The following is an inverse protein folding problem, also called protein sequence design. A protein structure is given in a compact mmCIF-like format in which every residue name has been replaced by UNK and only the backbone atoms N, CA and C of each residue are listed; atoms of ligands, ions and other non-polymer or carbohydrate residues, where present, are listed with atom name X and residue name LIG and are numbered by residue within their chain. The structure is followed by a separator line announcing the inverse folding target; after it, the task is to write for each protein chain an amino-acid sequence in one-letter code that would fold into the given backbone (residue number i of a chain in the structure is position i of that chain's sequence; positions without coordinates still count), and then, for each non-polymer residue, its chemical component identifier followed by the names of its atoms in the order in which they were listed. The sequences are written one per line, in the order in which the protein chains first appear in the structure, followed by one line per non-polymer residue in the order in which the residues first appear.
data_IF_974072573793
#
_entry.id   IF_974072573793
#
_cell.length_a   1.000
_cell.length_b   1.000
_cell.length_c   1.000
_cell.angle_alpha   90.00
_cell.angle_beta   90.00
_cell.angle_gamma   90.00
#
_symmetry.space_group_name_H-M   'P 1'
#
loop_
_entity.id
_entity.type
_entity.pdbx_description
1 polymer ?
#
# COMPACT_ATOMS: atom_id res chain seq x y z
N UNK A 1 28.52 -30.53 60.80
CA UNK A 1 29.81 -30.11 60.44
C UNK A 1 30.08 -29.90 61.96
N UNK A 2 29.36 -29.78 62.64
CA UNK A 2 29.23 -29.64 64.43
C UNK A 2 29.78 -30.82 64.95
N UNK A 3 30.05 -30.90 66.23
CA UNK A 3 30.53 -32.27 67.34
C UNK A 3 29.43 -32.55 68.41
N UNK A 4 28.72 -32.17 68.11
CA UNK A 4 26.92 -32.18 68.85
C UNK A 4 25.69 -32.74 68.22
N UNK A 5 24.65 -33.46 68.72
CA UNK A 5 23.47 -33.54 67.72
C UNK A 5 22.10 -32.49 67.67
N UNK A 6 21.95 -32.00 67.01
CA UNK A 6 20.65 -30.64 66.96
C UNK A 6 19.43 -31.33 67.01
N UNK A 7 18.26 -30.91 67.50
CA UNK A 7 17.07 -30.98 67.43
C UNK A 7 16.47 -29.59 66.98
N UNK A 8 15.09 -30.12 67.03
CA UNK A 8 14.22 -28.60 66.43
C UNK A 8 14.82 -27.98 65.20
N UNK A 9 15.66 -28.80 64.15
CA UNK A 9 15.81 -28.03 62.86
C UNK A 9 14.38 -27.95 62.29
N UNK A 10 14.39 -26.86 61.69
CA UNK A 10 13.54 -26.23 60.54
C UNK A 10 14.25 -25.29 59.49
N UNK A 11 13.40 -25.93 58.80
CA UNK A 11 13.99 -25.13 57.28
C UNK A 11 12.57 -24.17 56.93
N UNK A 12 13.27 -23.07 56.30
CA UNK A 12 12.29 -21.70 55.48
C UNK A 12 12.97 -21.50 54.07
N UNK A 13 12.38 -21.99 53.09
CA UNK A 13 12.40 -21.78 51.88
C UNK A 13 11.87 -19.84 51.74
N UNK A 14 12.82 -19.39 50.52
CA UNK A 14 12.68 -18.16 50.31
C UNK A 14 12.78 -18.03 48.94
N UNK A 15 12.23 -18.17 48.06
CA UNK A 15 11.85 -17.90 46.47
C UNK A 15 11.91 -16.16 45.90
N UNK A 16 12.75 -16.56 45.23
CA UNK A 16 12.39 -14.57 44.55
C UNK A 16 12.17 -14.70 42.95
N UNK A 17 11.64 -13.40 41.95
CA UNK A 17 11.64 -14.06 40.74
C UNK A 17 12.88 -12.65 40.23
N UNK A 18 13.36 -12.81 39.13
CA UNK A 18 14.34 -11.74 39.05
C UNK A 18 14.28 -10.44 39.15
N UNK A 19 12.92 -9.61 39.75
CA UNK A 19 12.65 -8.64 39.99
C UNK A 19 12.49 -8.40 41.37
N UNK A 20 12.91 -9.93 42.59
CA UNK A 20 12.96 -9.47 43.75
C UNK A 20 12.05 -9.90 44.17
N UNK A 21 10.59 -10.02 43.63
CA UNK A 21 9.18 -10.41 44.51
C UNK A 21 9.14 -11.44 44.97
N UNK A 22 8.85 -12.00 46.58
CA UNK A 22 8.95 -12.88 46.76
C UNK A 22 7.44 -13.91 45.98
N UNK A 23 7.82 -15.01 45.70
CA UNK A 23 7.07 -15.92 45.30
C UNK A 23 6.56 -17.59 46.19
N UNK A 24 5.68 -17.96 46.12
CA UNK A 24 5.17 -19.33 46.64
C UNK A 24 5.64 -20.69 46.03
N UNK A 25 5.87 -21.35 47.05
CA UNK A 25 6.08 -22.91 46.28
C UNK A 25 5.00 -23.64 46.32
N UNK A 26 5.50 -24.03 45.06
CA UNK A 26 4.04 -24.64 45.06
C UNK A 26 3.73 -26.25 45.57
N UNK A 27 4.83 -26.55 46.30
CA UNK A 27 4.85 -27.57 47.70
C UNK A 27 5.91 -27.22 48.31
N UNK A 28 5.17 -26.95 49.79
CA UNK A 28 6.28 -26.82 50.53
C UNK A 28 7.51 -27.76 50.94
N UNK A 29 9.20 -27.26 51.66
CA UNK A 29 9.53 -27.73 52.07
C UNK A 29 9.36 -29.03 52.94
N UNK A 30 9.35 -30.07 52.50
CA UNK A 30 8.81 -31.66 53.17
C UNK A 30 10.21 -32.52 53.40
N UNK A 31 10.45 -33.03 54.67
CA UNK A 31 11.07 -33.91 54.99
C UNK A 31 11.46 -35.28 54.29
N UNK A 32 12.43 -35.54 53.51
CA UNK A 32 12.48 -36.85 52.94
C UNK A 32 12.92 -38.15 53.29
N UNK A 33 14.24 -38.09 53.58
CA UNK A 33 15.11 -38.88 54.35
C UNK A 33 16.75 -37.99 55.14
N UNK A 34 16.89 -39.04 55.84
CA UNK A 34 18.37 -39.03 56.45
C UNK A 34 19.16 -39.86 56.70
N UNK A 35 20.28 -39.77 56.95
CA UNK A 35 21.19 -40.75 55.99
C UNK A 35 21.59 -41.73 57.63
N UNK A 36 21.29 -41.66 58.79
CA UNK A 36 21.63 -42.20 59.98
C UNK A 36 19.70 -42.17 60.55
N UNK A 37 18.45 -42.46 59.63
CA UNK A 37 17.41 -43.18 59.77
C UNK A 37 16.90 -42.26 60.76
N UNK A 38 17.69 -40.99 61.26
CA UNK A 38 16.95 -40.16 62.84
C UNK A 38 15.46 -39.72 62.16
N UNK A 39 14.88 -39.55 62.86
CA UNK A 39 13.45 -38.35 62.80
C UNK A 39 12.96 -37.12 62.34
N UNK A 40 12.40 -36.50 61.05
CA UNK A 40 12.57 -35.28 61.11
C UNK A 40 12.54 -34.29 62.03
N UNK A 41 13.01 -33.50 62.12
CA UNK A 41 13.75 -32.24 62.78
C UNK A 41 14.82 -32.37 64.06
N UNK A 42 15.70 -33.51 64.11
CA UNK A 42 16.77 -34.65 64.46
C UNK A 42 17.97 -34.88 63.43
N UNK A 43 18.89 -33.98 63.69
CA UNK A 43 20.31 -33.99 63.07
C UNK A 43 21.23 -34.21 63.91
N UNK A 44 21.62 -35.41 63.77
CA UNK A 44 23.19 -36.70 64.93
C UNK A 44 23.94 -36.01 64.18
N UNK A 45 25.56 -36.16 64.74
CA UNK A 45 26.72 -35.84 64.42
C UNK A 45 26.66 -36.73 63.27
N UNK A 46 27.31 -35.96 62.13
CA UNK A 46 28.10 -36.42 60.91
C UNK A 46 26.45 -36.74 60.02
N UNK A 47 25.67 -36.57 60.05
CA UNK A 47 24.26 -37.30 59.74
C UNK A 47 23.35 -35.91 58.63
N UNK A 48 23.31 -36.29 57.51
CA UNK A 48 23.01 -35.18 56.68
C UNK A 48 21.26 -35.50 56.33
N UNK A 49 20.00 -34.69 56.55
CA UNK A 49 18.53 -34.61 56.12
C UNK A 49 18.88 -34.19 55.02
N UNK A 50 17.51 -34.94 54.27
CA UNK A 50 17.62 -34.66 52.93
C UNK A 50 16.00 -34.02 53.41
N UNK A 51 15.75 -32.90 52.62
CA UNK A 51 14.20 -32.04 52.30
C UNK A 51 13.64 -32.00 50.66
N UNK A 52 12.85 -32.07 50.65
CA UNK A 52 12.52 -31.51 49.01
C UNK A 52 11.42 -30.37 49.11
N UNK A 53 11.39 -29.26 47.80
CA UNK A 53 10.50 -28.60 47.60
C UNK A 53 9.81 -28.35 45.57
N UNK A 54 8.58 -27.83 45.59
CA UNK A 54 8.90 -27.60 44.04
C UNK A 54 8.21 -26.69 43.68
N UNK A 55 8.39 -25.60 42.88
CA UNK A 55 7.79 -24.90 41.90
C UNK A 55 7.60 -24.79 40.88
N UNK A 56 6.46 -24.40 40.41
CA UNK A 56 5.42 -24.76 38.95
C UNK A 56 6.05 -23.20 38.42
N UNK A 57 6.97 -23.10 37.12
CA UNK A 57 7.24 -21.70 36.80
C UNK A 57 5.59 -21.34 36.15
N UNK A 58 5.69 -19.91 36.47
CA UNK A 58 4.71 -19.43 35.86
C UNK A 58 4.87 -18.26 34.99
N UNK A 59 4.18 -18.10 34.05
CA UNK A 59 4.48 -16.36 33.13
C UNK A 59 5.43 -15.53 33.75
N UNK A 60 4.49 -14.98 34.65
CA UNK A 60 5.17 -14.15 35.37
C UNK A 60 6.66 -14.18 35.57
N UNK A 61 6.94 -15.36 36.18
CA UNK A 61 8.48 -15.91 36.66
C UNK A 61 9.27 -15.94 35.58
N UNK A 62 8.57 -16.55 34.06
CA UNK A 62 9.25 -16.17 33.56
C UNK A 62 9.71 -15.54 32.36
N UNK A 63 9.02 -14.47 32.91
CA UNK A 63 8.79 -12.71 31.90
C UNK A 63 10.15 -12.27 33.05
N UNK A 64 10.19 -12.89 34.29
CA UNK A 64 11.61 -12.07 34.72
C UNK A 64 13.11 -12.26 34.67
N UNK A 65 13.22 -13.64 33.84
CA UNK A 65 14.30 -13.93 33.52
C UNK A 65 15.28 -15.49 34.09
N UNK A 66 14.88 -14.88 35.53
CA UNK A 66 15.49 -16.31 36.73
C UNK A 66 14.55 -16.07 37.87
N UNK A 67 14.45 -17.49 38.62
CA UNK A 67 14.17 -17.66 40.13
C UNK A 67 15.27 -17.80 40.31
N UNK A 68 15.73 -17.22 41.99
CA UNK A 68 16.26 -16.95 43.02
C UNK A 68 15.80 -18.08 44.20
N UNK A 69 16.50 -18.93 44.84
CA UNK A 69 16.30 -19.56 45.71
C UNK A 69 16.87 -19.85 47.23
N UNK A 70 16.77 -19.28 48.32
CA UNK A 70 17.54 -19.63 49.25
C UNK A 70 16.70 -20.46 50.87
N UNK A 71 17.33 -21.38 51.30
CA UNK A 71 16.84 -21.98 52.49
C UNK A 71 17.57 -21.29 53.74
N UNK A 72 17.04 -20.97 54.72
CA UNK A 72 18.06 -20.78 55.89
C UNK A 72 16.99 -22.00 57.60
N UNK A 73 18.33 -22.60 57.40
CA UNK A 73 17.88 -24.09 58.35
C UNK A 73 18.52 -23.29 59.71
N UNK A 74 16.94 -23.75 60.55
CA UNK A 74 17.64 -23.43 62.50
C UNK A 74 17.21 -24.51 62.94
N UNK A 75 18.50 -24.80 64.00
CA UNK A 75 18.16 -25.46 65.37
C UNK A 75 18.79 -25.45 66.51
N UNK A 76 18.41 -26.48 67.73
CA UNK A 76 18.57 -26.02 68.84
C UNK A 76 20.09 -26.85 69.16
N UNK A 77 20.80 -26.75 69.97
CA UNK A 77 21.95 -27.36 70.51
C UNK A 77 21.48 -27.41 71.85
N UNK A 78 22.13 -28.45 72.48
CA UNK A 78 21.44 -29.11 73.87
C UNK A 78 21.86 -27.88 74.80
N UNK A 79 20.76 -27.94 75.66
CA UNK A 79 20.59 -26.99 76.44
C UNK A 79 19.64 -25.17 75.84
N UNK A 80 19.89 -24.98 74.84
CA UNK A 80 19.39 -23.94 73.92
C UNK A 80 18.46 -23.77 73.10
N UNK A 81 17.97 -22.90 72.69
CA UNK A 81 17.11 -23.15 71.68
C UNK A 81 16.95 -22.06 70.03
N UNK A 82 16.90 -22.90 69.00
CA UNK A 82 17.27 -22.23 68.09
C UNK A 82 18.35 -20.86 67.81
N UNK A 83 19.47 -21.71 68.59
CA UNK A 83 20.69 -20.67 68.59
C UNK A 83 21.54 -21.20 67.29
N UNK A 84 21.48 -22.23 66.14
CA UNK A 84 21.92 -22.40 65.59
C UNK A 84 21.22 -21.84 64.27
N UNK A 85 21.97 -21.20 63.35
CA UNK A 85 21.29 -21.30 61.85
C UNK A 85 22.54 -21.40 60.59
N UNK A 86 22.08 -21.37 59.67
CA UNK A 86 22.94 -21.46 58.51
C UNK A 86 21.64 -21.13 57.02
N UNK A 87 22.47 -20.49 56.33
CA UNK A 87 21.73 -20.59 55.09
C UNK A 87 22.03 -20.95 53.88
N UNK A 88 21.71 -21.55 53.04
CA UNK A 88 21.99 -22.52 51.54
C UNK A 88 22.71 -22.01 51.05
N UNK A 89 23.69 -22.82 50.59
CA UNK A 89 24.59 -22.65 49.79
C UNK A 89 24.15 -23.41 48.44
N UNK A 90 24.36 -22.66 46.49
CA UNK A 90 24.22 -23.51 45.33
C UNK A 90 24.98 -24.99 45.49
N UNK A 91 26.44 -24.73 46.00
CA UNK A 91 27.06 -26.15 46.15
C UNK A 91 28.24 -25.92 44.83
N UNK A 92 27.81 -24.48 44.04
CA UNK A 92 29.28 -24.06 43.28
C UNK A 92 30.01 -23.20 43.31
N UNK A 93 31.21 -23.34 43.76
CA UNK A 93 32.25 -22.78 44.78
C UNK A 93 32.96 -22.20 43.30
N UNK A 94 32.31 -22.19 42.49
CA UNK A 94 33.19 -21.60 40.75
C UNK A 94 33.09 -20.43 40.37
N UNK A 95 31.89 -19.77 40.51
CA UNK A 95 31.65 -18.14 40.39
C UNK A 95 32.05 -17.52 41.20
N UNK A 96 32.98 -18.24 42.26
CA UNK A 96 33.27 -17.45 43.19
C UNK A 96 33.14 -16.68 44.13
N UNK A 97 31.59 -17.31 44.50
CA UNK A 97 30.66 -17.21 45.90
C UNK A 97 31.08 -18.96 46.52
N UNK A 98 31.24 -18.57 47.65
CA UNK A 98 31.51 -19.74 48.82
C UNK A 98 30.93 -20.46 49.89
N UNK A 99 29.59 -18.82 50.31
CA UNK A 99 29.28 -18.82 51.25
C UNK A 99 28.03 -18.72 51.09
N UNK A 100 26.68 -19.48 51.84
CA UNK A 100 25.44 -19.09 51.94
C UNK A 100 24.53 -18.07 49.74
N UNK A 101 25.20 -18.95 49.29
CA UNK A 101 24.75 -18.21 48.01
C UNK A 101 23.36 -18.85 47.16
N UNK A 102 22.14 -18.05 46.92
CA UNK A 102 21.38 -18.87 46.48
C UNK A 102 21.41 -19.47 44.72
N UNK A 103 20.32 -20.49 45.43
CA UNK A 103 20.42 -21.30 43.90
C UNK A 103 19.01 -20.82 43.04
N UNK A 104 20.24 -20.32 41.71
CA UNK A 104 19.66 -19.56 40.11
C UNK A 104 19.50 -20.97 39.38
N UNK A 105 17.92 -20.74 39.31
CA UNK A 105 17.41 -21.45 37.91
C UNK A 105 17.00 -20.13 36.79
N UNK A 106 17.85 -19.65 35.73
CA UNK A 106 17.66 -18.73 34.50
C UNK A 106 16.23 -19.44 33.55
N UNK A 107 15.45 -18.72 33.42
CA UNK A 107 14.52 -19.11 32.57
C UNK A 107 15.06 -18.45 31.17
N UNK A 108 14.72 -19.03 30.42
CA UNK A 108 15.17 -18.45 28.63
C UNK A 108 14.02 -18.00 27.75
N UNK A 109 13.89 -16.82 28.17
CA UNK A 109 13.64 -15.91 27.40
C UNK A 109 13.74 -15.55 26.22
N UNK A 110 12.77 -16.05 25.07
CA UNK A 110 12.34 -16.08 23.70
C UNK A 110 11.38 -15.21 22.78
N UNK A 111 11.59 -13.71 22.82
CA UNK A 111 10.44 -13.20 22.54
C UNK A 111 10.48 -13.16 21.32
N UNK A 112 9.16 -13.45 20.54
CA UNK A 112 8.97 -13.66 19.26
C UNK A 112 7.59 -12.99 18.71
N UNK A 113 7.48 -11.85 17.15
CA UNK A 113 6.09 -11.60 17.32
C UNK A 113 6.11 -12.05 15.53
N UNK A 114 4.65 -12.42 15.48
CA UNK A 114 4.49 -12.38 13.92
C UNK A 114 3.45 -11.75 13.54
N UNK A 115 3.62 -10.84 11.94
CA UNK A 115 2.31 -10.21 11.87
C UNK A 115 2.21 -11.13 9.68
N UNK A 116 0.61 -11.33 10.01
CA UNK A 116 0.19 -11.57 8.77
C UNK A 116 -1.28 -10.17 8.15
N UNK A 117 -1.17 -9.43 7.24
CA UNK A 117 -1.78 -8.40 6.66
C UNK A 117 -3.14 -9.03 5.63
N UNK A 118 -3.80 -8.91 5.67
CA UNK A 118 -4.89 -9.15 4.57
C UNK A 118 -5.81 -8.07 3.97
N UNK A 119 -5.90 -8.30 2.38
CA UNK A 119 -7.13 -6.81 2.09
C UNK A 119 -8.18 -7.43 1.65
N UNK A 120 -9.47 -6.68 1.24
CA UNK A 120 -10.35 -6.84 1.88
C UNK A 120 -10.86 -5.71 0.62
N UNK A 121 -11.62 -5.80 -0.41
CA UNK A 121 -12.35 -4.70 -1.07
C UNK A 121 -13.81 -3.88 -0.56
N UNK A 122 -14.02 -2.92 -0.77
CA UNK A 122 -15.44 -2.51 -0.41
C UNK A 122 -15.34 -2.03 -1.58
N UNK A 123 -16.66 -2.17 -2.65
CA UNK A 123 -17.06 -1.62 -3.52
C UNK A 123 -17.90 -0.46 -3.39
N UNK A 124 -17.67 0.74 -3.89
CA UNK A 124 -18.47 1.68 -3.51
C UNK A 124 -20.10 1.67 -4.51
N UNK A 125 -19.94 0.48 -5.44
CA UNK A 125 -21.51 0.08 -5.86
C UNK A 125 -21.20 0.39 -7.19
N UNK A 126 -20.31 0.95 -7.95
CA UNK A 126 -19.90 1.31 -9.41
C UNK A 126 -19.84 0.02 -10.02
N UNK A 127 -19.16 0.16 -11.56
CA UNK A 127 -18.39 -1.49 -11.99
C UNK A 127 -17.53 -1.63 -11.78
N UNK A 128 -16.79 -2.33 -11.00
CA UNK A 128 -15.38 -2.75 -10.56
C UNK A 128 -14.45 -1.93 -9.68
N UNK A 129 -13.19 -2.71 -9.92
CA UNK A 129 -12.20 -2.08 -8.62
C UNK A 129 -11.80 -0.61 -9.16
N UNK A 130 -12.16 0.45 -8.38
CA UNK A 130 -11.83 2.10 -9.06
C UNK A 130 -11.96 3.02 -8.46
N UNK A 131 -11.87 4.28 -8.86
CA UNK A 131 -12.20 5.50 -7.95
C UNK A 131 -12.92 5.65 -6.86
N UNK A 132 -12.40 5.83 -5.73
CA UNK A 132 -13.03 5.74 -4.36
C UNK A 132 -13.58 4.38 -3.74
N UNK A 133 -13.28 3.69 -4.35
CA UNK A 133 -13.34 2.21 -3.75
C UNK A 133 -12.61 2.28 -2.72
N UNK A 134 -12.96 1.56 -1.42
CA UNK A 134 -12.07 1.43 -0.27
C UNK A 134 -11.28 0.20 -0.27
N UNK A 135 -9.67 -0.15 0.25
CA UNK A 135 -9.45 -1.00 0.68
C UNK A 135 -9.22 -1.56 2.14
N UNK A 136 -9.78 -2.05 2.81
CA UNK A 136 -10.01 -2.38 3.69
C UNK A 136 -8.56 -3.17 4.53
N UNK A 137 -7.81 -3.20 4.97
CA UNK A 137 -6.26 -3.95 5.43
C UNK A 137 -6.98 -4.64 6.67
N UNK A 138 -7.01 -6.07 6.81
CA UNK A 138 -7.26 -6.61 9.00
C UNK A 138 -5.64 -7.13 8.48
N UNK A 139 -5.12 -6.62 10.18
CA UNK A 139 -3.67 -6.84 10.27
C UNK A 139 -3.80 -7.62 11.84
N UNK A 140 -3.33 -9.05 11.79
CA UNK A 140 -2.92 -9.87 12.79
C UNK A 140 -1.84 -9.90 13.45
N UNK A 141 -2.10 -9.53 14.74
CA UNK A 141 -0.21 -9.37 14.83
C UNK A 141 -0.12 -10.90 16.65
N UNK A 142 0.64 -11.55 16.45
CA UNK A 142 0.91 -13.05 17.13
C UNK A 142 1.77 -12.55 18.00
N UNK A 143 1.88 -13.01 18.93
CA UNK A 143 3.06 -12.82 20.40
C UNK A 143 3.30 -15.10 20.15
N UNK A 144 4.67 -15.07 19.18
CA UNK A 144 4.96 -16.45 18.90
C UNK A 144 5.65 -16.87 19.97
N UNK A 145 6.30 -16.09 20.83
CA UNK A 145 7.50 -16.31 22.24
C UNK A 145 6.82 -16.98 23.48
N UNK A 146 8.00 -16.79 24.34
CA UNK A 146 7.82 -17.41 25.59
C UNK A 146 7.39 -16.13 26.69
N UNK A 147 7.49 -15.34 26.30
CA UNK A 147 7.28 -14.05 27.12
C UNK A 147 6.33 -12.90 25.93
N UNK A 148 5.79 -12.12 27.40
CA UNK A 148 4.69 -11.17 27.47
C UNK A 148 5.44 -10.49 26.83
N UNK A 149 4.86 -9.40 25.63
CA UNK A 149 5.06 -8.38 24.98
C UNK A 149 4.20 -7.14 25.38
N UNK A 150 4.77 -6.13 25.34
CA UNK A 150 4.75 -4.72 25.99
C UNK A 150 5.14 -3.75 24.93
N UNK A 151 4.36 -2.81 24.85
CA UNK A 151 4.47 -1.38 24.04
C UNK A 151 4.30 -1.70 22.30
N UNK A 152 3.56 -2.63 22.36
CA UNK A 152 3.12 -2.75 21.20
C UNK A 152 3.09 -1.70 20.54
N UNK A 153 3.87 -1.62 18.69
CA UNK A 153 3.26 -0.48 17.68
C UNK A 153 3.14 -0.77 16.89
N UNK A 154 2.43 -0.25 15.67
CA UNK A 154 2.51 -0.31 14.56
C UNK A 154 2.75 0.76 13.40
N UNK A 155 3.81 0.44 12.42
CA UNK A 155 3.99 1.13 11.56
C UNK A 155 3.25 0.95 10.31
N UNK A 156 2.33 1.38 9.23
CA UNK A 156 2.33 1.02 8.08
C UNK A 156 2.93 1.84 7.79
N UNK A 157 3.24 1.52 5.93
CA UNK A 157 3.65 1.90 4.80
C UNK A 157 3.27 1.55 3.47
N UNK A 158 2.09 2.52 2.99
CA UNK A 158 1.61 1.91 1.89
C UNK A 158 2.23 2.85 0.59
N UNK A 159 2.67 2.16 -0.49
CA UNK A 159 2.74 3.13 -1.74
C UNK A 159 2.06 2.75 -2.86
N UNK A 160 2.05 3.69 -3.99
CA UNK A 160 1.40 2.72 -4.81
C UNK A 160 2.77 2.06 -6.17
N UNK A 161 2.33 1.12 -7.34
CA UNK A 161 3.30 0.11 -7.74
C UNK A 161 4.23 1.15 -8.26
N UNK A 162 4.81 2.29 -8.36
CA UNK A 162 5.90 3.21 -8.66
C UNK A 162 6.48 3.67 -7.66
N UNK A 163 6.47 2.75 -6.17
CA UNK A 163 7.33 3.56 -5.18
C UNK A 163 7.05 4.60 -4.65
N UNK A 164 5.74 5.29 -5.10
CA UNK A 164 5.39 6.45 -4.51
C UNK A 164 4.37 6.46 -2.88
N UNK A 165 5.17 7.00 -2.00
CA UNK A 165 4.46 6.93 -0.84
C UNK A 165 2.90 7.93 -1.22
N UNK A 166 2.09 6.65 -0.39
CA UNK A 166 0.49 6.96 -0.28
C UNK A 166 0.29 6.81 1.48
N UNK A 167 -1.00 7.84 1.97
CA UNK A 167 -1.21 7.98 2.83
C UNK A 167 -2.32 6.80 3.12
N UNK A 168 -2.19 6.09 4.48
CA UNK A 168 -3.95 5.60 4.95
C UNK A 168 -4.91 6.56 4.88
N UNK A 169 -6.61 6.39 4.79
CA UNK A 169 -7.09 7.06 5.07
C UNK A 169 -7.46 7.07 5.62
N UNK A 170 -7.68 6.01 7.14
CA UNK A 170 -8.29 5.87 8.29
C UNK A 170 -7.77 4.70 9.02
N UNK A 171 -7.22 4.89 10.16
CA UNK A 171 -6.38 3.73 10.82
C UNK A 171 -5.04 4.13 11.31
N UNK A 172 -4.10 2.60 11.11
CA UNK A 172 -5.03 1.52 12.03
C UNK A 172 -5.33 1.60 13.29
N UNK A 173 -6.59 0.99 13.45
CA UNK A 173 -7.35 0.59 14.49
C UNK A 173 -6.98 -0.12 15.08
N UNK A 174 -6.91 -0.73 17.03
CA UNK A 174 -6.87 -1.79 17.49
C UNK A 174 -8.44 -2.04 17.74
N UNK A 175 -8.69 -3.43 16.89
CA UNK A 175 -10.27 -4.02 17.41
C UNK A 175 -10.28 -4.72 18.52
N UNK A 176 -9.39 -5.48 18.85
CA UNK A 176 -9.16 -6.46 20.22
C UNK A 176 -8.32 -7.50 20.23
N UNK A 177 -7.81 -8.61 20.83
CA UNK A 177 -7.18 -9.60 21.08
C UNK A 177 -8.17 -11.14 21.42
N UNK A 178 -7.64 -11.89 21.16
CA UNK A 178 -8.33 -13.27 22.23
C UNK A 178 -8.13 -13.63 23.19
N UNK A 179 -7.33 -13.06 24.08
CA UNK A 179 -6.83 -13.11 25.09
C UNK A 179 -8.10 -11.95 26.04
N UNK A 180 -8.25 -11.44 24.95
CA UNK A 180 -8.93 -9.54 25.70
C UNK A 180 -8.05 -8.78 26.06
N UNK A 181 -6.46 -8.93 25.85
CA UNK A 181 -5.36 -8.04 26.13
C UNK A 181 -5.80 -6.22 25.77
N UNK A 182 -5.65 -5.76 26.56
CA UNK A 182 -5.59 -4.17 25.89
C UNK A 182 -4.67 -3.85 25.00
N UNK A 183 -4.91 -2.88 24.47
CA UNK A 183 -3.88 -2.13 23.24
C UNK A 183 -2.45 -2.02 23.34
N UNK A 184 -1.83 -2.35 22.72
CA UNK A 184 0.03 -2.05 23.14
C UNK A 184 0.30 -3.03 24.49
N UNK A 185 -0.16 -4.37 24.54
CA UNK A 185 0.16 -5.68 25.21
C UNK A 185 -0.55 -6.78 24.13
N UNK A 186 0.66 -8.08 24.57
CA UNK A 186 0.66 -8.77 23.87
C UNK A 186 1.20 -10.09 24.68
N UNK A 187 0.21 -10.60 25.40
CA UNK A 187 0.81 -12.08 26.17
C UNK A 187 1.26 -12.85 25.04
N UNK A 188 1.77 -14.04 25.69
CA UNK A 188 2.29 -15.35 24.76
C UNK A 188 1.10 -15.65 24.51
N UNK A 189 1.12 -16.33 22.94
CA UNK A 189 -0.21 -16.71 22.37
C UNK A 189 -1.16 -16.05 22.08
N UNK A 190 -0.92 -14.68 22.29
CA UNK A 190 -2.41 -13.52 22.07
C UNK A 190 -2.38 -13.23 20.72
N UNK A 191 -2.95 -13.20 19.87
CA UNK A 191 -3.66 -12.78 18.87
C UNK A 191 -4.68 -11.50 18.47
N UNK A 192 -3.60 -10.32 18.55
CA UNK A 192 -4.34 -8.90 18.22
C UNK A 192 -4.34 -8.44 17.09
N UNK A 193 -5.65 -8.01 17.09
CA UNK A 193 -6.06 -7.42 15.36
C UNK A 193 -6.36 -5.96 15.20
N UNK A 194 -5.75 -5.43 14.26
CA UNK A 194 -6.27 -3.63 13.69
C UNK A 194 -6.52 -3.73 12.48
N UNK A 195 -7.13 -2.80 12.16
CA UNK A 195 -8.30 -2.46 10.82
C UNK A 195 -7.41 -1.19 10.58
N UNK A 196 -7.39 -0.91 9.28
CA UNK A 196 -7.16 0.08 8.75
C UNK A 196 -7.57 0.06 7.26
N UNK A 197 -7.96 1.34 6.49
CA UNK A 197 -8.52 1.80 5.21
C UNK A 197 -7.67 2.28 4.67
N UNK A 198 -7.74 2.33 3.42
CA UNK A 198 -7.33 3.01 2.22
C UNK A 198 -8.48 3.10 1.28
N UNK A 199 -8.93 4.44 0.73
CA UNK A 199 -9.50 5.20 -0.32
C UNK A 199 -9.11 5.21 -1.90
N UNK A 200 -8.99 4.24 -2.80
CA UNK A 200 -8.34 4.28 -4.36
C UNK A 200 -8.54 5.63 -4.22
N UNK A 201 -7.53 6.02 -4.82
CA UNK A 201 -7.04 7.31 -5.53
C UNK A 201 -6.80 7.36 -7.34
N UNK A 202 -6.89 8.11 -7.80
CA UNK A 202 -6.41 8.47 -9.01
C UNK A 202 -5.06 7.60 -9.51
N UNK A 203 -4.09 8.57 -8.76
CA UNK A 203 -2.47 8.04 -8.76
C UNK A 203 -2.54 6.51 -8.69
N UNK A 204 -3.24 5.77 -7.44
CA UNK A 204 -3.21 4.15 -7.74
C UNK A 204 -3.62 3.44 -8.61
N UNK A 205 -4.60 4.43 -9.37
CA UNK A 205 -5.25 3.64 -10.61
C UNK A 205 -3.54 4.24 -11.77
N UNK A 206 -3.72 5.12 -11.94
CA UNK A 206 -2.53 5.30 -12.60
C UNK A 206 -1.06 4.29 -12.90
N UNK A 207 -0.64 4.28 -11.63
CA UNK A 207 0.32 3.23 -10.77
C UNK A 207 -0.07 1.99 -11.52
N UNK A 208 -1.63 1.14 -11.46
CA UNK A 208 -1.64 0.05 -11.76
C UNK A 208 -2.26 -0.61 -10.22
N UNK A 209 -2.03 0.03 -8.75
CA UNK A 209 -2.30 -0.67 -8.05
C UNK A 209 -1.25 0.10 -6.99
N UNK A 210 -1.60 -0.70 -5.02
CA UNK A 210 -0.93 -0.19 -4.37
C UNK A 210 -0.38 -1.50 -3.88
N UNK A 211 0.42 -1.36 -3.22
CA UNK A 211 1.94 -2.29 -2.22
C UNK A 211 1.56 -1.60 -0.56
N UNK A 212 1.13 -2.47 0.30
CA UNK A 212 1.37 -1.95 1.29
C UNK A 212 1.51 -3.06 2.70
N UNK A 213 2.65 -2.44 3.21
CA UNK A 213 3.64 -3.40 4.40
C UNK A 213 3.49 -2.73 6.13
N UNK A 214 3.31 -4.06 6.67
CA UNK A 214 3.44 -3.46 8.34
C UNK A 214 4.37 -3.60 8.83
N UNK A 215 5.03 -2.77 9.92
CA UNK A 215 6.01 -3.22 10.54
C UNK A 215 5.60 -3.31 12.15
N UNK A 216 5.87 -4.50 12.70
CA UNK A 216 5.47 -4.02 14.34
C UNK A 216 6.54 -4.43 14.98
N UNK A 217 6.55 -3.39 16.01
CA UNK A 217 7.52 -3.78 16.85
C UNK A 217 6.65 -3.44 18.43
N UNK A 218 7.51 -4.65 18.80
CA UNK A 218 6.88 -4.74 20.57
C UNK A 218 8.15 -4.82 21.41
N UNK A 219 8.11 -5.09 22.81
CA UNK A 219 9.10 -5.10 23.78
C UNK A 219 9.00 -5.92 24.67
N UNK A 220 9.54 -6.77 24.77
CA UNK A 220 10.11 -8.01 26.04
C UNK A 220 10.03 -7.64 27.41
N UNK A 221 9.81 -8.45 28.34
CA UNK A 221 9.96 -7.87 29.96
C UNK A 221 11.57 -7.46 30.41
N UNK A 222 12.96 -7.84 29.64
CA UNK A 222 14.07 -7.55 29.47
C UNK A 222 14.61 -6.44 28.57
N UNK A 223 13.85 -5.92 28.37
CA UNK A 223 13.91 -4.65 27.27
C UNK A 223 14.94 -4.62 26.04
N UNK A 224 14.58 -6.43 25.39
CA UNK A 224 14.85 -6.58 24.07
C UNK A 224 13.49 -6.28 23.15
N UNK A 225 13.99 -5.41 22.56
CA UNK A 225 13.01 -5.30 21.27
C UNK A 225 12.20 -6.71 20.32
N UNK A 226 10.94 -6.97 19.82
CA UNK A 226 11.49 -7.62 18.94
C UNK A 226 10.52 -6.96 17.82
N UNK A 227 10.71 -7.39 16.50
CA UNK A 227 10.10 -6.43 15.39
C UNK A 227 10.03 -7.55 14.17
N UNK A 228 8.93 -7.39 13.41
CA UNK A 228 8.40 -8.13 12.48
C UNK A 228 8.01 -7.44 11.29
N UNK A 229 8.02 -8.17 10.07
CA UNK A 229 7.54 -7.25 9.19
C UNK A 229 6.19 -7.94 8.34
N UNK A 230 4.94 -7.75 7.97
CA UNK A 230 4.14 -7.84 7.78
C UNK A 230 4.44 -8.90 6.57
N UNK A 231 3.07 -10.63 6.68
CA UNK A 231 3.06 -11.26 5.59
C UNK A 231 1.91 -10.94 4.75
N UNK A 232 1.72 -11.37 3.86
CA UNK A 232 -0.04 -11.23 3.01
C UNK A 232 -0.78 -12.50 3.51
N UNK A 233 0.31 -13.18 3.82
CA UNK A 233 -0.86 -14.57 3.91
C UNK A 233 -1.17 -15.64 3.05
N UNK A 234 0.20 -15.63 1.13
CA UNK A 234 -0.46 -16.28 0.63
C UNK A 234 1.27 -16.89 -0.05
N UNK A 235 1.35 -18.43 0.56
CA UNK A 235 3.08 -18.85 0.66
C UNK A 235 2.88 -19.39 -1.03
N UNK A 236 1.42 -19.57 -1.37
CA UNK A 236 1.70 -20.07 -2.72
C UNK A 236 2.15 -19.45 -3.90
N UNK A 237 2.39 -17.82 -4.44
CA UNK A 237 3.58 -17.26 -4.56
C UNK A 237 4.67 -17.87 -4.73
N UNK A 238 5.36 -17.86 -3.66
CA UNK A 238 6.79 -18.60 -3.39
C UNK A 238 7.73 -17.24 -2.73
N UNK A 239 6.58 -16.88 -2.11
CA UNK A 239 7.24 -16.07 -0.90
C UNK A 239 6.72 -16.69 -0.15
N UNK A 240 7.44 -16.78 1.58
CA UNK A 240 6.23 -16.75 2.88
C UNK A 240 6.48 -16.14 3.97
N UNK A 241 7.64 -15.17 3.79
CA UNK A 241 8.03 -14.52 5.20
C UNK A 241 8.21 -12.83 4.58
N UNK A 242 7.62 -11.37 5.30
CA UNK A 242 7.93 -10.06 4.77
C UNK A 242 7.36 -10.05 3.56
N UNK A 243 6.08 -10.38 2.74
CA UNK A 243 5.64 -10.33 1.73
C UNK A 243 4.77 -8.90 1.66
N UNK A 244 4.57 -7.97 1.05
CA UNK A 244 3.62 -7.21 1.20
C UNK A 244 2.34 -7.53 0.66
N UNK A 245 1.32 -6.89 1.06
CA UNK A 245 -0.46 -6.78 1.00
C UNK A 245 -0.39 -6.30 -0.51
N UNK A 246 -0.01 -6.51 -2.00
CA UNK A 246 -0.44 -6.15 -3.32
C UNK A 246 -2.37 -6.11 -3.49
N UNK A 247 -2.62 -4.93 -4.33
CA UNK A 247 -4.02 -4.62 -4.23
C UNK A 247 -3.90 -4.24 -5.66
N UNK A 248 -3.56 -5.35 -6.73
CA UNK A 248 -3.64 -4.95 -8.58
C UNK A 248 -4.68 -4.07 -9.07
N UNK A 249 -5.22 -2.91 -9.48
CA UNK A 249 -6.03 -2.08 -10.02
C UNK A 249 -5.92 -1.84 -11.38
N UNK A 250 -6.78 -2.40 -12.44
CA UNK A 250 -6.57 -2.72 -14.15
C UNK A 250 -6.95 -1.44 -14.84
N UNK A 251 -6.21 -0.75 -15.60
CA UNK A 251 -5.66 -0.11 -16.22
C UNK A 251 -6.64 0.31 -17.50
N UNK A 252 -7.41 1.20 -17.94
CA UNK A 252 -8.30 1.06 -19.12
C UNK A 252 -7.96 2.56 -19.85
N UNK A 253 -6.60 2.32 -20.80
CA UNK A 253 -6.35 4.06 -21.09
C UNK A 253 -7.14 3.86 -22.19
N UNK A 254 -8.06 4.87 -22.76
CA UNK A 254 -8.57 5.48 -24.37
C UNK A 254 -9.04 7.05 -24.67
N UNK A 255 -8.31 7.41 -25.87
CA UNK A 255 -9.14 8.35 -25.93
C UNK A 255 -10.19 8.60 -27.12
N UNK A 256 -10.91 9.25 -27.66
CA UNK A 256 -11.92 9.69 -28.92
C UNK A 256 -11.49 11.00 -28.72
N UNK A 257 -11.90 11.15 -30.49
CA UNK A 257 -10.99 12.53 -31.02
C UNK A 257 -12.22 12.89 -32.62
N UNK A 258 -12.34 13.37 -31.80
CA UNK A 258 -13.66 14.47 -32.99
C UNK A 258 -13.03 15.42 -33.42
N UNK A 259 -13.37 15.63 -35.06
CA UNK A 259 -13.39 16.74 -35.56
C UNK A 259 -14.77 17.34 -36.91
N UNK A 260 -14.87 18.31 -36.47
CA UNK A 260 -15.95 18.78 -37.16
C UNK A 260 -15.24 20.21 -37.77
N UNK A 261 -16.50 20.48 -39.07
CA UNK A 261 -15.93 21.26 -39.99
C UNK A 261 -17.15 22.63 -40.38
N UNK A 262 -16.59 23.58 -40.34
CA UNK A 262 -17.88 25.10 -40.52
C UNK A 262 -17.12 25.53 -41.70
N UNK A 263 -18.06 25.90 -42.77
CA UNK A 263 -17.75 26.88 -43.74
C UNK A 263 -18.01 28.19 -43.61
N UNK A 264 -17.18 29.25 -43.42
CA UNK A 264 -17.22 30.90 -43.51
C UNK A 264 -17.96 31.15 -45.05
N UNK A 265 -18.76 31.63 -46.14
CA UNK A 265 -18.87 31.79 -47.10
C UNK A 265 -17.94 33.34 -47.58
N UNK A 266 -17.71 33.98 -48.13
CA UNK A 266 -16.97 34.78 -48.51
C UNK A 266 -18.01 35.54 -48.77
N UNK A 267 -19.26 35.64 -49.32
CA UNK A 267 -20.41 36.08 -49.74
C UNK A 267 -21.11 36.37 -51.36
N UNK A 268 -20.63 35.01 -51.77
CA UNK A 268 -21.37 34.60 -53.14
C UNK A 268 -22.10 33.22 -53.27
N UNK A 269 -22.35 32.50 -51.70
CA UNK A 269 -23.37 31.83 -51.87
C UNK A 269 -22.96 30.47 -52.08
N UNK A 270 -21.69 30.08 -52.27
CA UNK A 270 -21.36 28.22 -52.68
C UNK A 270 -20.06 28.25 -51.79
N UNK A 271 -20.04 27.39 -51.78
CA UNK A 271 -18.44 26.88 -50.76
C UNK A 271 -17.39 26.42 -51.79
N UNK A 272 -16.30 27.46 -51.88
CA UNK A 272 -15.61 27.47 -52.86
C UNK A 272 -14.59 28.31 -52.42
N UNK A 273 -13.49 28.67 -53.70
CA UNK A 273 -12.65 29.47 -53.53
C UNK A 273 -12.22 30.62 -53.08
N UNK A 274 -11.73 30.82 -51.52
CA UNK A 274 -11.71 32.65 -50.72
C UNK A 274 -12.47 32.00 -49.64
N UNK A 275 -13.51 31.16 -49.71
CA UNK A 275 -14.10 30.59 -48.26
C UNK A 275 -12.96 29.97 -47.39
N UNK A 276 -13.60 30.11 -46.10
CA UNK A 276 -12.66 29.50 -44.85
C UNK A 276 -13.46 28.44 -44.30
N UNK A 277 -12.73 27.06 -44.10
CA UNK A 277 -13.02 26.36 -43.56
C UNK A 277 -12.74 26.75 -42.06
N UNK A 278 -13.32 26.62 -41.09
CA UNK A 278 -12.74 26.80 -39.59
C UNK A 278 -13.22 24.51 -38.78
N UNK A 279 -11.72 24.51 -38.40
CA UNK A 279 -12.02 22.88 -38.22
C UNK A 279 -12.26 22.88 -36.66
N UNK A 280 -13.14 22.40 -35.63
CA UNK A 280 -12.96 22.00 -34.63
C UNK A 280 -12.58 20.68 -33.76
N UNK A 281 -11.71 21.05 -33.21
CA UNK A 281 -10.59 18.91 -32.99
C UNK A 281 -11.19 19.15 -31.21
N UNK A 282 -12.09 18.08 -31.06
CA UNK A 282 -12.08 17.40 -29.38
C UNK A 282 -11.56 16.27 -29.28
N UNK A 283 -10.55 16.11 -27.84
CA UNK A 283 -9.97 15.00 -27.57
C UNK A 283 -10.54 14.63 -26.50
N UNK A 284 -11.02 13.18 -26.29
CA UNK A 284 -12.00 13.50 -24.77
C UNK A 284 -10.36 12.15 -24.11
N UNK A 285 -10.32 12.12 -22.88
CA UNK A 285 -10.63 10.93 -22.15
C UNK A 285 -11.46 9.62 -21.61
N UNK A 286 -11.51 8.68 -22.11
CA UNK A 286 -12.57 8.22 -22.17
C UNK A 286 -12.19 6.71 -20.94
N UNK A 287 -10.81 6.76 -21.10
CA UNK A 287 -9.98 5.54 -19.94
C UNK A 287 -10.23 6.04 -18.86
N UNK A 288 -9.92 5.17 -17.59
CA UNK A 288 -9.45 5.45 -16.47
C UNK A 288 -8.27 5.92 -15.51
N UNK A 289 -7.32 6.38 -16.63
CA UNK A 289 -5.94 7.18 -16.25
C UNK A 289 -6.13 8.32 -16.60
N UNK A 290 -5.24 9.22 -16.36
CA UNK A 290 -4.59 10.24 -16.38
C UNK A 290 -3.38 9.95 -17.48
N UNK A 291 -3.51 11.05 -18.94
CA UNK A 291 -3.37 10.70 -19.97
C UNK A 291 -2.04 12.43 -20.05
N UNK A 292 -0.73 12.12 -20.81
CA UNK A 292 0.05 13.18 -20.87
C UNK A 292 0.96 13.07 -22.30
N UNK A 293 0.94 14.70 -22.54
CA UNK A 293 2.04 14.54 -24.03
C UNK A 293 1.28 14.83 -25.28
N UNK A 294 0.04 14.84 -25.33
CA UNK A 294 -1.18 14.86 -26.65
C UNK A 294 -0.19 15.53 -27.55
N UNK A 295 0.04 14.93 -29.14
CA UNK A 295 0.60 15.56 -29.96
C UNK A 295 -1.04 15.34 -31.14
N UNK A 296 -1.36 16.02 -32.01
CA UNK A 296 -2.16 16.17 -33.21
C UNK A 296 -1.62 16.26 -34.51
N UNK A 297 -1.58 15.10 -35.48
CA UNK A 297 -1.29 14.99 -36.79
C UNK A 297 -2.18 15.51 -37.49
N UNK A 298 -2.34 16.44 -38.38
CA UNK A 298 -2.76 16.74 -39.23
C UNK A 298 -3.27 16.38 -40.71
N UNK A 299 -4.24 15.82 -41.40
CA UNK A 299 -4.05 14.93 -43.00
C UNK A 299 -5.57 16.08 -43.26
N UNK A 300 -4.49 17.18 -44.44
CA UNK A 300 -5.48 17.52 -45.35
C UNK A 300 -5.22 17.16 -46.41
N UNK A 301 -6.43 17.09 -47.30
CA UNK A 301 -5.95 16.87 -48.97
C UNK A 301 -7.68 17.35 -49.52
N UNK A 302 -7.51 17.36 -50.99
CA UNK A 302 -8.42 17.60 -52.25
C UNK A 302 -9.11 16.34 -52.17
N UNK A 303 -10.07 16.69 -53.09
CA UNK A 303 -11.28 15.40 -53.63
C UNK A 303 -10.20 14.64 -54.82
N UNK A 304 -9.04 15.14 -54.90
CA UNK A 304 -8.07 14.24 -55.86
C UNK A 304 -7.05 13.42 -55.00
N UNK A 305 -7.04 13.69 -53.57
CA UNK A 305 -5.88 12.80 -53.00
C UNK A 305 -4.66 14.08 -52.67
N UNK A 306 -4.59 15.46 -53.03
CA UNK A 306 -3.36 15.70 -53.05
C UNK A 306 -3.47 16.48 -51.57
N UNK A 307 -2.48 16.73 -51.09
CA UNK A 307 -1.77 16.93 -49.81
C UNK A 307 -1.98 19.01 -50.06
N UNK A 308 -2.80 19.17 -49.06
CA UNK A 308 -3.02 20.27 -48.37
C UNK A 308 -2.39 20.76 -47.24
N UNK A 309 -2.32 22.16 -47.05
CA UNK A 309 -1.69 22.69 -45.95
C UNK A 309 -2.40 23.85 -45.23
N UNK A 310 -3.19 23.10 -44.03
CA UNK A 310 -3.77 24.27 -43.39
C UNK A 310 -3.33 25.91 -42.98
N UNK A 311 -4.45 26.68 -43.43
CA UNK A 311 -4.16 28.06 -43.05
C UNK A 311 -3.41 28.78 -41.78
N UNK A 312 -4.12 27.66 -40.53
CA UNK A 312 -3.34 28.08 -39.22
C UNK A 312 -4.13 26.83 -38.51
N UNK A 313 -3.55 26.31 -37.34
CA UNK A 313 -3.57 25.67 -36.67
C UNK A 313 -2.77 23.79 -36.89
N UNK A 314 -3.20 22.96 -35.89
CA UNK A 314 -3.86 22.96 -34.97
C UNK A 314 -3.76 23.86 -33.93
N UNK A 315 -4.19 24.30 -32.65
CA UNK A 315 -4.18 25.15 -31.80
C UNK A 315 -4.90 24.72 -30.84
N UNK A 316 -4.24 24.78 -29.46
CA UNK A 316 -4.91 24.45 -27.68
C UNK A 316 -6.27 26.22 -28.27
N UNK A 317 -7.08 25.67 -27.90
CA UNK A 317 -9.02 26.51 -27.63
C UNK A 317 -8.75 26.51 -26.27
N UNK A 318 -9.45 25.45 -25.65
CA UNK A 318 -9.82 25.11 -24.15
C UNK A 318 -10.08 23.81 -23.44
N UNK A 319 -10.39 23.82 -21.72
CA UNK A 319 -10.53 22.47 -22.24
C UNK A 319 -11.46 22.58 -20.99
N UNK A 320 -12.17 21.42 -20.98
CA UNK A 320 -13.46 20.96 -19.51
C UNK A 320 -13.12 21.21 -18.52
N UNK A 321 -11.42 20.99 -17.94
CA UNK A 321 -10.98 20.89 -16.60
C UNK A 321 -10.36 21.43 -16.65
N UNK A 322 -9.60 22.67 -15.67
CA UNK A 322 -8.17 23.62 -15.99
C UNK A 322 -6.85 23.23 -16.01
N UNK A 323 -6.51 22.32 -16.58
CA UNK A 323 -5.16 21.22 -16.89
C UNK A 323 -4.17 21.58 -17.63
N UNK A 324 -3.16 21.48 -17.61
CA UNK A 324 -1.49 21.84 -18.72
C UNK A 324 -1.68 21.35 -20.01
N UNK A 325 -2.72 22.05 -20.84
CA UNK A 325 -2.21 21.44 -22.47
C UNK A 325 -1.61 20.55 -22.22
N UNK A 326 -2.42 19.54 -23.02
CA UNK A 326 -2.24 18.14 -23.98
C UNK A 326 -1.70 17.12 -22.05
N UNK A 327 -2.44 17.72 -21.09
CA UNK A 327 -2.79 16.47 -19.97
C UNK A 327 -3.74 16.42 -20.26
N UNK A 328 -5.05 15.25 -20.19
CA UNK A 328 -5.65 14.97 -19.80
C UNK A 328 -6.75 14.00 -18.87
N UNK A 329 -7.04 14.55 -17.86
CA UNK A 329 -7.85 14.21 -16.60
C UNK A 329 -8.63 13.00 -17.22
N UNK A 330 -8.94 12.02 -16.68
CA UNK A 330 -10.40 11.09 -16.69
C UNK A 330 -11.24 11.78 -16.79
N UNK A 331 -12.22 11.53 -17.70
CA UNK A 331 -13.37 12.49 -18.46
C UNK A 331 -13.09 13.95 -18.71
N UNK A 332 -11.81 14.36 -18.89
CA UNK A 332 -11.80 15.70 -19.62
C UNK A 332 -11.90 15.44 -20.84
N UNK A 333 -11.73 16.90 -21.41
CA UNK A 333 -11.97 16.81 -23.14
C UNK A 333 -11.10 18.16 -23.26
N UNK A 334 -10.20 18.13 -24.33
CA UNK A 334 -9.35 19.20 -24.92
C UNK A 334 -10.03 19.86 -26.15
N UNK A 335 -9.92 21.08 -26.29
CA UNK A 335 -10.30 21.35 -27.78
C UNK A 335 -9.56 22.08 -28.79
N UNK A 336 -9.17 22.22 -29.46
CA UNK A 336 -8.21 22.48 -30.43
C UNK A 336 -9.12 23.38 -31.90
N UNK A 337 -8.59 24.08 -32.68
CA UNK A 337 -8.79 25.18 -33.41
C UNK A 337 -8.02 24.55 -34.66
N UNK A 338 -8.42 24.74 -35.93
CA UNK A 338 -7.62 24.66 -36.97
C UNK A 338 -8.22 25.79 -37.87
N UNK A 339 -7.52 26.22 -39.25
CA UNK A 339 -8.19 26.86 -40.54
C UNK A 339 -7.86 26.52 -41.63
N UNK A 340 -8.10 26.61 -42.43
CA UNK A 340 -7.62 26.32 -44.05
C UNK A 340 -8.58 27.68 -45.23
N UNK A 341 -8.14 28.36 -45.83
CA UNK A 341 -8.61 28.90 -47.10
C UNK A 341 -8.63 28.33 -48.21
N UNK A 342 -9.61 28.29 -48.85
CA UNK A 342 -9.95 27.10 -49.75
C UNK A 342 -9.47 28.02 -51.05
N UNK A 343 -8.45 27.06 -52.12
CA UNK A 343 -7.96 28.02 -52.75
C UNK A 343 -8.64 27.09 -54.25
N UNK A 344 -8.84 28.08 -55.33
CA UNK A 344 -9.25 27.65 -56.72
C UNK A 344 -9.20 26.19 -57.09
N UNK A 345 -8.03 25.80 -57.11
CA UNK A 345 -6.98 24.16 -57.10
C UNK A 345 -8.40 23.61 -56.19
N UNK A 346 -8.22 23.34 -55.00
CA UNK A 346 -9.08 22.62 -54.28
C UNK A 346 -10.00 22.76 -54.12
N UNK A 347 -10.81 23.89 -54.40
CA UNK A 347 -12.19 23.98 -55.12
C UNK A 347 -12.40 22.95 -55.89
N UNK A 348 -11.88 23.39 -57.11
CA UNK A 348 -11.98 22.25 -58.70
C UNK A 348 -12.07 21.20 -58.40
N UNK A 349 -11.85 20.03 -57.25
CA UNK A 349 -11.92 18.76 -57.03
C UNK A 349 -13.05 18.16 -55.86
N UNK A 350 -14.46 19.42 -56.11
CA UNK A 350 -15.77 18.96 -55.56
C UNK A 350 -15.50 18.61 -53.84
N UNK A 351 -14.18 18.28 -53.63
CA UNK A 351 -14.48 17.72 -52.05
C UNK A 351 -12.91 18.47 -51.61
N UNK A 352 -13.04 18.93 -49.82
CA UNK A 352 -11.61 18.70 -48.93
C UNK A 352 -11.81 17.43 -47.68
N UNK A 353 -11.18 16.82 -47.34
CA UNK A 353 -10.73 15.29 -46.65
C UNK A 353 -9.97 16.38 -45.53
N UNK A 354 -10.60 16.13 -44.49
CA UNK A 354 -9.40 16.15 -43.17
C UNK A 354 -9.42 15.28 -42.00
N UNK A 355 -8.71 14.76 -41.54
CA UNK A 355 -8.46 14.13 -40.67
C UNK A 355 -7.07 14.14 -39.82
N UNK A 356 -7.89 14.08 -38.13
CA UNK A 356 -6.23 13.63 -37.56
C UNK A 356 -5.65 12.86 -36.68
N UNK A 357 -4.68 12.70 -36.69
CA UNK A 357 -4.12 11.24 -35.79
C UNK A 357 -3.89 11.97 -34.48
N UNK A 358 -4.79 11.82 -33.43
CA UNK A 358 -3.88 12.02 -32.26
C UNK A 358 -3.22 11.03 -31.09
N UNK A 359 -2.00 11.55 -30.72
CA UNK A 359 -0.81 10.41 -30.03
C UNK A 359 -0.70 10.89 -28.55
N UNK A 360 -1.37 10.22 -27.43
CA UNK A 360 -1.02 10.57 -25.98
C UNK A 360 -0.25 9.36 -25.39
N UNK A 361 0.37 9.76 -24.04
CA UNK A 361 1.13 8.62 -23.47
C UNK A 361 0.28 8.30 -22.15
N UNK A 362 0.10 7.10 -21.79
CA UNK A 362 -0.04 6.55 -20.22
C UNK A 362 1.04 6.71 -19.41
N UNK A 363 0.84 6.83 -18.32
CA UNK A 363 1.41 7.11 -16.95
C UNK A 363 2.93 6.15 -17.21
N UNK A 364 2.71 5.24 -17.85
CA UNK A 364 3.84 4.21 -17.91
C UNK A 364 4.30 4.13 -19.16
N UNK A 365 3.73 4.68 -19.91
CA UNK A 365 4.11 4.55 -21.33
C UNK A 365 4.84 5.97 -22.05
N UNK A 366 5.08 5.68 -23.79
CA UNK A 366 5.40 6.60 -24.11
C UNK A 366 4.44 6.67 -25.59
N UNK A 367 4.05 7.43 -26.12
CA UNK A 367 2.84 7.29 -26.97
C UNK A 367 2.18 5.88 -27.60
N UNK A 368 2.09 5.74 -26.68
CA UNK A 368 1.10 4.53 -26.88
C UNK A 368 -0.20 4.18 -26.84
N UNK A 369 -1.07 5.63 -26.40
CA UNK A 369 -2.58 5.66 -27.19
C UNK A 369 -2.64 6.44 -28.40
N UNK A 370 -3.28 6.14 -29.29
CA UNK A 370 -3.87 6.79 -30.57
C UNK A 370 -5.18 6.51 -30.83
N UNK A 371 -5.44 7.50 -31.40
CA UNK A 371 -7.10 7.59 -31.96
C UNK A 371 -7.03 8.43 -33.44
N UNK A 372 -7.79 8.10 -34.44
CA UNK A 372 -7.83 8.80 -35.55
C UNK A 372 -9.53 9.65 -35.63
N UNK A 373 -9.73 11.13 -35.90
CA UNK A 373 -10.92 11.77 -35.52
C UNK A 373 -11.97 11.16 -36.32
N UNK A 374 -12.93 11.26 -35.72
CA UNK A 374 -14.50 10.74 -36.53
C UNK A 374 -15.01 12.18 -36.75
N UNK A 375 -15.98 12.38 -37.63
CA UNK A 375 -16.45 13.45 -38.31
C UNK A 375 -17.83 13.49 -37.10
N UNK A 376 -18.11 13.02 -36.45
CA UNK A 376 -19.08 13.43 -35.20
C UNK A 376 -20.46 13.26 -35.66
N UNK A 377 -20.54 12.57 -37.17
CA UNK A 377 -22.08 11.56 -37.93
C UNK A 377 -21.98 10.50 -37.62
N UNK A 378 -22.63 9.76 -37.06
CA UNK A 378 -23.14 8.42 -36.73
C UNK A 378 -23.68 8.01 -37.86
N UNK A 379 -24.74 8.83 -38.25
CA UNK A 379 -26.36 8.59 -38.85
C UNK A 379 -26.16 8.00 -40.55
N UNK A 380 -24.29 7.88 -41.03
CA UNK A 380 -24.17 7.63 -42.45
C UNK A 380 -23.71 6.47 -42.40
N UNK A 381 -23.76 5.71 -41.15
CA UNK A 381 -23.62 4.13 -40.75
C UNK A 381 -22.38 4.19 -40.60
N UNK A 382 -21.19 5.23 -40.61
CA UNK A 382 -19.91 5.06 -39.97
C UNK A 382 -19.92 5.28 -38.84
N UNK A 383 -19.11 4.84 -37.99
CA UNK A 383 -18.81 5.76 -36.13
C UNK A 383 -17.90 5.37 -35.72
N UNK A 384 -16.93 5.54 -36.54
CA UNK A 384 -15.42 5.51 -35.93
C UNK A 384 -14.19 6.00 -37.16
N UNK A 385 -13.40 6.74 -37.18
CA UNK A 385 -12.12 6.94 -37.83
C UNK A 385 -13.16 7.49 -39.56
N UNK A 386 -13.66 8.49 -38.95
CA UNK A 386 -14.78 9.13 -40.36
C UNK A 386 -14.04 10.31 -40.66
N UNK A 387 -13.27 10.30 -41.88
CA UNK A 387 -13.06 11.59 -42.49
C UNK A 387 -14.36 12.60 -42.11
N UNK A 388 -13.37 14.04 -42.18
CA UNK A 388 -14.58 15.13 -41.97
C UNK A 388 -14.44 15.86 -43.29
N UNK A 389 -15.24 15.86 -44.34
CA UNK A 389 -15.72 16.19 -45.34
C UNK A 389 -16.43 17.41 -45.69
N UNK A 390 -15.99 18.48 -46.34
CA UNK A 390 -15.82 19.52 -47.01
C UNK A 390 -16.30 19.65 -48.51
N UNK A 391 -17.67 19.20 -48.69
CA UNK A 391 -18.31 19.46 -50.37
C UNK A 391 -18.11 20.91 -50.62
N UNK A 392 -17.28 20.95 -51.64
CA UNK A 392 -17.04 22.55 -52.58
C UNK A 392 -18.02 22.49 -53.74
N UNK A 393 -18.29 23.26 -53.90
CA UNK A 393 -19.28 23.64 -55.06
C UNK A 393 -18.27 24.80 -56.08
N UNK A 394 -18.37 25.22 -57.00
CA UNK A 394 -18.07 26.27 -58.25
C UNK A 394 -19.63 26.36 -58.86
N UNK A 395 -19.49 27.74 -59.21
CA UNK A 395 -20.33 28.22 -60.08
C UNK A 395 -19.55 28.50 -61.43
N UNK A 396 -19.83 27.55 -62.54
CA UNK A 396 -19.31 27.77 -63.43
C UNK A 396 -20.16 28.46 -64.73
N UNK A 397 -19.88 29.68 -64.78
CA UNK A 397 -20.30 30.63 -66.27
C UNK A 397 -19.08 31.28 -66.83
N UNK A 398 -19.44 31.12 -68.21
CA UNK A 398 -18.97 31.77 -69.32
C UNK A 398 -19.69 33.31 -69.98
N UNK A 399 -19.38 34.33 -69.87
CA UNK A 399 -19.08 35.42 -70.66
C UNK A 399 -18.46 35.75 -71.55
N UNK A 400 -19.32 35.98 -72.97
CA UNK A 400 -19.13 36.25 -74.06
C UNK A 400 -19.43 37.83 -74.40
N UNK A 401 -18.63 38.83 -75.17
CA UNK A 401 -18.57 39.81 -75.14
C UNK A 401 -18.05 40.37 -77.01
N UNK A 402 -18.86 40.66 -77.85
CA UNK A 402 -18.56 40.84 -79.03
C UNK A 402 -18.52 41.88 -79.24
N UNK A 403 -17.45 42.82 -79.47
CA UNK A 403 -17.47 43.97 -80.57
C UNK A 403 -17.27 44.56 -81.82
N UNK A 404 -17.85 44.93 -82.52
CA UNK A 404 -18.12 45.32 -83.95
C UNK A 404 -17.26 46.88 -83.91
N UNK A 405 -16.57 47.30 -84.47
CA UNK A 405 -16.07 48.82 -85.33
C UNK A 405 -16.18 49.00 -86.92
N UNK A 406 -16.90 49.78 -86.93
CA UNK A 406 -16.96 49.59 -88.82
C UNK A 406 -15.78 51.09 -88.99
N UNK A 407 -15.15 50.60 -89.48
CA UNK A 407 -14.32 51.65 -90.55
C UNK A 407 -14.80 52.03 -91.69
N UNK A 408 -15.16 53.50 -91.52
CA UNK A 408 -15.59 53.66 -92.68
C UNK A 408 -14.33 54.19 -93.54
N UNK A 409 -14.19 53.65 -94.69
CA UNK A 409 -12.58 53.78 -95.60
C UNK A 409 -12.87 54.76 -97.01
N UNK A 410 -13.89 55.06 -97.24
CA UNK A 410 -14.54 56.25 -97.95
C UNK A 410 -14.95 57.40 -97.51
N UNK A 411 -15.05 57.64 -96.33
CA UNK A 411 -15.45 58.99 -95.51
C UNK A 411 -17.38 59.39 -96.35
N UNK A 412 -17.64 58.80 -96.73
CA UNK A 412 -19.18 58.91 -97.55
C UNK A 412 -20.67 58.84 -96.16
N UNK A 413 -20.42 58.60 -95.08
CA UNK A 413 -21.50 58.91 -94.29
C UNK A 413 -21.52 57.82 -94.02
#
# INVERSE_FOLDING_TARGET
TGNVSLTELRSVATLTDGDGNTIDLSSGLSFESSSLDSANGILQLAEIATYSASYVISQATEDTGFISNTVLATASSPGNTNDITDISDDGDDTDGNTVDDPTIITTSANPSIEVVKLSEIIDNGDSGLGLGDIIKYTIYVENTGNVDLSEVSILDTLTDFNDTELSITDGPYYSGSDTGASQGNLVVGDLATYIAFYTISQQSIDSGGVSNTVTVTGISPNDIDVTDISDDGDDSDGNSEDDPTDVSIETAPAINVVKTAVVTDNGDGFNGAGDIISYTITVANTGNVTLSGLTLEDTLTDGDGNTLSLSSGPSYSTSTQSNIQGTLDVDEVETYVATYLITQTASDTESINNTVLATISTPNGTDDITDVSDNGNDTDGNTEDDETVVITSSNISIEVTKTATITDNNEDG
#
